data_IF_506056385205
#
_entry.id   IF_506056385205
#
_cell.length_a   1.000
_cell.length_b   1.000
_cell.length_c   1.000
_cell.angle_alpha   90.00
_cell.angle_beta   90.00
_cell.angle_gamma   90.00
#
_symmetry.space_group_name_H-M   'P 1'
#
loop_
_entity.id
_entity.type
_entity.pdbx_description
1 polymer ?
#
# COMPACT_ATOMS: atom_id res chain seq x y z
N UNK A 1 40.70 32.43 -29.13
CA UNK A 1 39.86 31.31 -28.87
C UNK A 1 39.25 31.17 -27.77
N UNK A 2 37.83 30.86 -28.13
CA UNK A 2 36.92 30.89 -26.86
C UNK A 2 37.05 29.17 -26.46
N UNK A 3 37.08 29.30 -25.37
CA UNK A 3 36.91 27.77 -24.78
C UNK A 3 35.38 27.54 -24.56
N UNK A 4 34.81 26.17 -24.95
CA UNK A 4 33.78 25.92 -24.97
C UNK A 4 33.82 25.67 -23.40
N UNK A 5 32.49 25.65 -22.85
CA UNK A 5 32.66 25.35 -21.55
C UNK A 5 32.08 24.18 -21.25
N UNK A 6 32.80 23.02 -20.67
CA UNK A 6 32.60 21.42 -20.29
C UNK A 6 31.35 21.38 -19.43
N UNK A 7 30.08 21.24 -20.00
CA UNK A 7 29.05 20.81 -19.13
C UNK A 7 28.88 19.39 -18.51
N UNK A 8 29.52 19.84 -16.95
CA UNK A 8 29.43 18.46 -16.24
C UNK A 8 28.13 17.91 -15.91
N UNK A 9 27.69 17.09 -16.75
CA UNK A 9 26.49 16.34 -16.43
C UNK A 9 26.49 15.73 -14.78
N UNK A 10 25.51 16.51 -13.99
CA UNK A 10 25.83 15.46 -12.40
C UNK A 10 25.25 14.62 -12.44
N UNK A 11 25.69 13.83 -11.94
CA UNK A 11 25.61 12.05 -11.39
C UNK A 11 24.12 12.18 -10.76
N UNK A 12 23.70 13.41 -10.17
CA UNK A 12 22.49 13.14 -9.49
C UNK A 12 21.79 13.07 -10.42
N UNK A 13 21.70 13.55 -11.92
CA UNK A 13 20.26 13.25 -12.35
C UNK A 13 20.42 12.38 -13.20
N UNK A 14 21.14 10.88 -13.55
CA UNK A 14 21.02 9.82 -13.83
C UNK A 14 20.46 9.16 -12.82
N UNK A 15 21.07 9.26 -11.35
CA UNK A 15 20.10 8.63 -10.81
C UNK A 15 18.83 8.54 -10.24
N UNK A 16 18.07 10.07 -10.67
CA UNK A 16 16.82 10.31 -10.33
C UNK A 16 15.88 9.67 -11.49
N UNK A 17 16.62 9.74 -12.57
CA UNK A 17 15.87 9.24 -14.30
C UNK A 17 15.81 7.70 -14.21
N UNK A 18 16.78 6.82 -13.51
CA UNK A 18 17.03 5.66 -13.16
C UNK A 18 15.46 5.19 -12.54
N UNK A 19 15.59 5.50 -11.07
CA UNK A 19 14.22 5.76 -10.12
C UNK A 19 13.32 5.59 -10.52
N UNK A 20 12.99 6.64 -11.61
CA UNK A 20 11.27 6.60 -11.97
C UNK A 20 11.14 5.93 -13.45
N UNK A 21 11.91 4.88 -14.18
CA UNK A 21 11.69 4.40 -15.36
C UNK A 21 11.69 2.76 -14.40
N UNK A 22 12.10 2.52 -13.60
CA UNK A 22 12.15 1.16 -12.72
C UNK A 22 11.02 1.35 -11.59
N UNK A 23 10.09 1.71 -11.49
CA UNK A 23 9.07 2.18 -10.48
C UNK A 23 7.54 1.69 -11.30
N UNK A 24 7.83 1.71 -12.85
CA UNK A 24 6.51 1.86 -13.46
C UNK A 24 6.03 -0.06 -13.58
N UNK A 25 6.86 -0.59 -12.98
CA UNK A 25 6.21 -2.16 -13.06
C UNK A 25 5.71 -2.88 -12.08
N UNK A 26 6.06 -2.06 -11.13
CA UNK A 26 4.75 -2.60 -9.93
C UNK A 26 3.29 -2.32 -9.82
N UNK A 27 3.01 -2.76 -10.77
CA UNK A 27 1.42 -2.72 -10.93
C UNK A 27 0.89 -4.25 -9.57
N UNK A 28 -0.01 -3.48 -8.93
CA UNK A 28 -0.85 -4.05 -8.35
C UNK A 28 -1.77 -5.06 -8.92
N UNK A 29 -1.03 -6.28 -9.30
CA UNK A 29 -2.20 -7.47 -9.64
C UNK A 29 -3.18 -8.01 -8.93
N UNK A 30 -4.14 -7.56 -9.13
CA UNK A 30 -5.29 -8.31 -8.59
C UNK A 30 -5.20 -9.98 -8.27
N UNK A 31 -5.96 -10.62 -7.37
CA UNK A 31 -5.43 -12.48 -7.06
C UNK A 31 -6.60 -12.59 -8.54
N UNK A 32 -6.65 -13.55 -8.65
CA UNK A 32 -7.03 -14.67 -9.75
C UNK A 32 -8.51 -14.78 -9.38
N UNK A 33 -9.19 -14.15 -9.52
CA UNK A 33 -10.69 -14.22 -9.09
C UNK A 33 -11.46 -15.17 -10.08
N UNK A 34 -12.73 -15.63 -10.20
CA UNK A 34 -14.14 -16.59 -10.84
C UNK A 34 -13.40 -17.90 -11.05
N UNK A 35 -13.02 -18.25 -10.05
CA UNK A 35 -13.37 -19.84 -9.57
C UNK A 35 -14.60 -20.56 -9.61
N UNK A 36 -15.16 -21.10 -10.79
CA UNK A 36 -16.92 -21.65 -10.63
C UNK A 36 -16.43 -22.84 -9.48
N UNK A 37 -18.23 -23.01 -8.82
CA UNK A 37 -18.16 -23.99 -7.91
C UNK A 37 -17.93 -25.02 -8.43
N UNK A 38 -16.99 -26.10 -8.12
CA UNK A 38 -16.83 -27.34 -8.02
C UNK A 38 -18.07 -28.07 -7.59
N UNK A 39 -19.04 -27.81 -6.69
CA UNK A 39 -19.94 -28.70 -6.06
C UNK A 39 -19.25 -29.66 -4.71
N UNK A 40 -17.81 -29.12 -4.31
CA UNK A 40 -17.18 -29.64 -3.53
C UNK A 40 -17.42 -28.67 -1.87
N UNK A 41 -17.75 -29.50 -0.77
CA UNK A 41 -17.97 -28.74 0.42
C UNK A 41 -16.96 -27.36 0.69
N UNK A 42 -17.43 -26.22 1.61
CA UNK A 42 -16.79 -25.13 1.33
C UNK A 42 -15.95 -25.16 2.93
N UNK A 43 -14.89 -24.79 3.19
CA UNK A 43 -13.86 -24.73 4.78
C UNK A 43 -13.53 -23.76 4.92
N UNK A 44 -13.30 -23.46 6.28
CA UNK A 44 -12.70 -22.31 6.72
C UNK A 44 -11.01 -22.75 7.74
N UNK A 45 -10.28 -22.59 7.29
CA UNK A 45 -9.28 -23.04 8.05
C UNK A 45 -8.20 -21.78 9.10
N UNK A 46 -8.83 -21.82 10.22
CA UNK A 46 -7.75 -20.67 11.01
C UNK A 46 -6.54 -21.62 11.54
N UNK A 47 -5.76 -20.79 11.11
CA UNK A 47 -4.06 -20.92 11.83
C UNK A 47 -3.56 -19.90 12.14
N UNK A 48 -3.20 -20.02 13.97
CA UNK A 48 -2.34 -19.59 14.52
C UNK A 48 -0.58 -19.76 14.42
N UNK A 49 0.00 -19.11 14.26
CA UNK A 49 1.48 -19.63 13.75
C UNK A 49 2.09 -18.21 15.07
N UNK A 50 2.70 -18.97 16.05
CA UNK A 50 3.52 -18.71 16.93
C UNK A 50 4.87 -17.94 15.83
N UNK A 51 5.11 -16.82 15.89
CA UNK A 51 6.54 -15.88 15.43
C UNK A 51 7.58 -15.97 16.42
N UNK A 52 8.27 -16.46 17.15
CA UNK A 52 9.58 -15.93 17.65
C UNK A 52 10.46 -15.17 16.95
N UNK A 53 10.90 -13.78 17.69
CA UNK A 53 11.86 -13.04 17.26
C UNK A 53 13.10 -12.95 18.50
N UNK A 54 14.22 -12.19 18.04
CA UNK A 54 15.59 -11.94 19.03
C UNK A 54 15.76 -9.99 18.39
N UNK A 55 15.28 -9.56 19.62
CA UNK A 55 15.68 -8.36 19.40
C UNK A 55 17.11 -7.85 20.71
N UNK A 56 18.06 -7.40 20.15
CA UNK A 56 18.47 -6.11 21.09
C UNK A 56 18.17 -5.39 22.12
N UNK A 57 17.62 -4.99 23.41
CA UNK A 57 16.99 -4.72 24.47
C UNK A 57 18.48 -4.20 25.27
N UNK A 58 18.39 -2.73 25.35
CA UNK A 58 19.03 -2.04 25.74
C UNK A 58 19.05 -2.29 27.84
N UNK A 59 19.93 -2.95 28.45
CA UNK A 59 19.29 -3.64 29.96
C UNK A 59 20.17 -2.98 30.61
N UNK A 60 21.03 -1.93 29.92
CA UNK A 60 22.13 -1.06 31.56
C UNK A 60 22.91 -0.20 30.49
N UNK A 61 23.32 0.77 31.38
CA UNK A 61 23.96 1.92 31.12
C UNK A 61 25.20 1.75 31.99
N UNK A 62 26.87 1.51 31.22
CA UNK A 62 27.54 1.88 32.66
C UNK A 62 28.36 3.12 31.95
N UNK A 63 28.23 3.87 33.06
CA UNK A 63 29.30 4.95 33.15
C UNK A 63 30.65 4.80 33.85
N UNK A 64 31.17 5.12 32.66
CA UNK A 64 32.91 5.23 33.06
C UNK A 64 32.97 6.68 33.81
N UNK A 65 33.76 6.49 34.76
CA UNK A 65 33.91 7.78 35.81
C UNK A 65 35.91 7.69 36.07
N UNK A 66 36.66 8.94 36.04
CA UNK A 66 37.68 8.83 35.99
C UNK A 66 38.13 9.12 37.94
N UNK A 67 39.67 8.77 38.01
CA UNK A 67 39.80 9.11 39.45
C UNK A 67 39.47 10.32 40.54
N UNK A 68 38.78 11.11 39.59
CA UNK A 68 38.22 12.75 40.36
C UNK A 68 36.91 12.69 40.34
N UNK A 69 36.22 11.61 39.87
CA UNK A 69 34.87 11.24 39.95
C UNK A 69 33.83 11.71 38.78
N UNK A 70 34.80 12.48 37.78
CA UNK A 70 33.59 13.56 37.09
C UNK A 70 33.79 12.01 35.88
N UNK A 71 32.58 11.74 35.10
CA UNK A 71 32.10 10.88 33.61
C UNK A 71 32.92 11.29 32.76
N UNK A 72 33.19 10.15 32.08
CA UNK A 72 34.58 10.32 31.13
C UNK A 72 33.98 9.80 29.62
N UNK A 73 33.01 9.07 29.99
CA UNK A 73 31.88 8.30 29.01
C UNK A 73 30.94 7.47 29.76
N UNK A 74 30.55 7.15 28.62
CA UNK A 74 28.81 6.55 28.97
C UNK A 74 29.26 5.27 27.44
N UNK A 75 28.71 4.32 28.38
CA UNK A 75 28.43 3.06 27.54
C UNK A 75 27.42 2.29 27.28
N UNK A 76 26.63 2.01 26.39
CA UNK A 76 25.71 1.18 26.38
C UNK A 76 25.53 -0.19 26.23
N UNK A 77 24.89 -1.29 27.04
CA UNK A 77 24.95 -2.57 27.53
C UNK A 77 23.57 -3.19 26.63
N UNK A 78 23.77 -4.03 25.74
CA UNK A 78 22.43 -4.48 25.06
C UNK A 78 22.69 -6.22 25.47
N UNK A 79 21.37 -6.61 25.74
CA UNK A 79 21.09 -8.38 25.42
C UNK A 79 20.36 -8.07 24.81
N UNK A 80 20.43 -9.70 24.22
CA UNK A 80 19.34 -10.12 23.21
C UNK A 80 18.60 -10.91 24.30
N UNK A 81 17.06 -10.47 23.82
CA UNK A 81 15.94 -10.86 24.38
C UNK A 81 14.93 -11.34 23.27
N UNK A 82 14.32 -12.68 23.58
CA UNK A 82 13.61 -13.54 22.69
C UNK A 82 12.13 -12.99 23.37
N UNK A 83 10.87 -12.42 22.16
CA UNK A 83 9.75 -12.24 22.19
C UNK A 83 9.35 -13.14 21.45
N UNK A 84 8.02 -13.51 21.73
CA UNK A 84 6.77 -15.10 20.92
C UNK A 84 5.66 -13.41 20.58
N UNK A 85 5.37 -13.90 19.64
CA UNK A 85 3.59 -13.55 19.19
C UNK A 85 3.40 -14.35 17.91
N UNK A 86 1.59 -14.24 18.40
CA UNK A 86 0.73 -14.86 17.91
C UNK A 86 0.43 -14.25 16.52
N UNK A 87 0.90 -14.75 15.37
CA UNK A 87 -0.55 -14.14 14.15
C UNK A 87 -1.17 -15.46 14.06
N UNK A 88 -2.21 -14.94 13.88
CA UNK A 88 -3.76 -15.63 13.58
C UNK A 88 -3.68 -15.55 12.15
N UNK A 89 -3.94 -16.68 11.31
CA UNK A 89 -4.74 -16.66 9.96
C UNK A 89 -5.46 -17.09 9.66
N UNK A 90 -6.10 -16.86 9.09
CA UNK A 90 -7.26 -17.51 8.27
C UNK A 90 -7.32 -18.20 6.78
N UNK A 91 -7.73 -19.09 6.03
CA UNK A 91 -7.97 -19.23 4.87
C UNK A 91 -9.51 -20.41 4.54
N UNK A 92 -9.51 -19.35 3.13
CA UNK A 92 -10.73 -20.53 2.44
C UNK A 92 -10.33 -21.36 1.57
N UNK A 93 -11.11 -22.57 1.71
CA UNK A 93 -11.12 -23.74 0.94
C UNK A 93 -12.37 -24.13 0.23
N UNK A 94 -12.21 -24.72 -0.87
CA UNK A 94 -13.72 -25.34 -1.43
C UNK A 94 -12.65 -26.79 -1.80
N UNK A 95 -13.22 -27.95 -0.92
CA UNK A 95 -12.71 -29.24 -1.35
C UNK A 95 -11.34 -28.93 -0.20
N UNK A 96 -9.98 -29.62 -0.86
CA UNK A 96 -8.74 -29.03 -0.84
C UNK A 96 -7.71 -28.09 -1.47
N UNK A 97 -8.96 -27.28 -2.37
CA UNK A 97 -8.38 -26.23 -2.96
C UNK A 97 -8.38 -24.99 -2.50
N UNK A 98 -7.32 -23.95 -2.10
CA UNK A 98 -7.49 -22.80 -1.41
C UNK A 98 -8.02 -21.70 -2.53
N UNK A 99 -8.85 -21.38 -2.33
CA UNK A 99 -9.89 -20.24 -2.88
C UNK A 99 -9.80 -18.67 -2.95
N UNK A 100 -10.37 -18.28 -3.56
CA UNK A 100 -10.04 -16.32 -2.98
C UNK A 100 -11.15 -16.00 -2.15
N UNK A 101 -11.40 -15.25 -1.41
CA UNK A 101 -12.28 -14.78 -0.30
C UNK A 101 -13.28 -14.54 -1.16
N UNK A 102 -13.49 -13.65 -2.12
CA UNK A 102 -14.52 -13.13 -3.37
C UNK A 102 -15.31 -14.31 -3.65
N UNK A 103 -14.60 -15.25 -4.29
CA UNK A 103 -15.31 -16.61 -4.89
C UNK A 103 -15.63 -17.41 -3.35
N UNK A 104 -14.74 -17.23 -2.60
CA UNK A 104 -16.18 -18.03 -1.20
C UNK A 104 -16.94 -17.56 -1.38
N UNK A 105 -17.33 -16.21 -0.80
CA UNK A 105 -18.48 -16.05 -0.74
C UNK A 105 -19.74 -15.37 -1.99
N UNK A 106 -19.14 -15.71 -2.63
CA UNK A 106 -20.21 -15.77 -4.21
C UNK A 106 -20.61 -17.35 -3.94
N UNK A 107 -19.85 -17.68 -3.97
CA UNK A 107 -20.35 -19.63 -4.14
C UNK A 107 -20.92 -19.83 -3.42
N UNK A 108 -20.82 -19.40 -1.70
CA UNK A 108 -21.87 -19.34 -0.61
C UNK A 108 -22.91 -18.66 -1.07
N UNK A 109 -23.31 -17.71 -1.48
CA UNK A 109 -24.52 -17.06 -1.83
C UNK A 109 -23.95 -16.01 -1.05
N UNK A 110 -23.37 -15.58 -0.52
CA UNK A 110 -22.93 -14.21 0.27
C UNK A 110 -23.08 -13.15 -0.79
N UNK A 111 -23.51 -12.53 -1.92
CA UNK A 111 -23.11 -11.71 -2.90
C UNK A 111 -22.92 -10.44 -2.37
N UNK A 112 -23.19 -9.91 -1.13
CA UNK A 112 -22.93 -8.66 -0.64
C UNK A 112 -21.85 -8.69 -0.38
N UNK A 113 -21.47 -9.98 0.53
CA UNK A 113 -19.63 -9.96 0.84
C UNK A 113 -18.77 -9.79 -0.28
N UNK A 114 -19.20 -10.25 -1.39
CA UNK A 114 -18.17 -10.24 -2.47
C UNK A 114 -18.59 -9.56 -3.67
N UNK A 115 -18.99 -8.53 -3.18
CA UNK A 115 -19.43 -7.57 -3.83
C UNK A 115 -18.49 -6.16 -3.28
N UNK A 116 -18.43 -6.53 -1.65
CA UNK A 116 -17.86 -5.25 -0.90
C UNK A 116 -16.48 -5.59 -0.91
N UNK A 117 -15.67 -7.12 -1.35
CA UNK A 117 -13.98 -7.46 -1.44
C UNK A 117 -13.97 -6.88 -2.88
N UNK A 118 -14.74 -7.21 -3.52
CA UNK A 118 -14.39 -6.16 -5.00
C UNK A 118 -14.16 -5.10 -4.79
N UNK A 119 -15.43 -4.23 -4.07
CA UNK A 119 -15.13 -2.85 -4.50
C UNK A 119 -13.58 -2.63 -4.26
N UNK A 120 -13.52 -2.98 -2.15
CA UNK A 120 -12.50 -2.89 -1.47
C UNK A 120 -10.96 -2.74 -2.52
N UNK A 121 -11.24 -3.82 -3.36
CA UNK A 121 -9.86 -4.06 -4.04
C UNK A 121 -9.86 -3.06 -4.98
N UNK A 122 -10.94 -3.37 -6.31
CA UNK A 122 -10.85 -2.51 -6.76
C UNK A 122 -10.62 -0.61 -6.52
N UNK A 123 -11.15 -0.75 -4.94
CA UNK A 123 -10.55 0.74 -4.87
C UNK A 123 -8.93 0.88 -4.64
N UNK A 124 -8.66 -0.28 -3.99
CA UNK A 124 -6.92 -0.31 -4.13
C UNK A 124 -6.38 -0.05 -4.63
N UNK A 125 -6.76 -0.76 -5.97
CA UNK A 125 -6.31 -0.85 -7.57
C UNK A 125 -6.33 1.04 -7.81
N UNK A 126 -7.60 1.71 -8.16
CA UNK A 126 -7.69 3.13 -8.87
C UNK A 126 -6.64 3.75 -7.49
N UNK A 127 -6.35 3.57 -6.10
CA UNK A 127 -5.61 4.27 -5.64
C UNK A 127 -4.05 4.37 -6.15
N UNK A 128 -3.86 2.62 -6.26
CA UNK A 128 -2.56 2.91 -6.45
C UNK A 128 -2.03 3.70 -7.69
N UNK A 129 -3.41 3.33 -8.78
CA UNK A 129 -2.70 4.25 -10.26
C UNK A 129 -2.34 5.44 -10.08
N UNK A 130 -3.67 6.16 -9.08
CA UNK A 130 -3.48 7.43 -8.47
C UNK A 130 -2.09 8.19 -7.92
N UNK A 131 -1.98 7.08 -6.69
CA UNK A 131 -0.60 7.21 -6.16
C UNK A 131 0.43 7.23 -7.04
N UNK A 132 0.76 6.47 -8.25
CA UNK A 132 1.70 6.48 -9.25
C UNK A 132 1.60 7.31 -9.57
N UNK A 133 0.82 7.68 -10.68
CA UNK A 133 0.66 9.36 -11.23
C UNK A 133 1.16 10.24 -10.74
N UNK A 134 0.69 10.49 -8.99
CA UNK A 134 1.75 11.41 -8.49
C UNK A 134 2.64 11.78 -8.36
N UNK A 135 3.16 10.05 -8.34
CA UNK A 135 4.52 10.27 -8.16
C UNK A 135 5.40 10.68 -9.31
N UNK A 136 5.03 10.02 -10.30
CA UNK A 136 5.82 10.28 -11.70
C UNK A 136 5.56 12.57 -12.00
N UNK A 137 4.06 12.61 -11.95
CA UNK A 137 4.13 13.82 -12.14
C UNK A 137 4.67 14.80 -10.90
N UNK A 138 4.59 14.42 -9.74
CA UNK A 138 5.26 15.53 -8.46
C UNK A 138 6.58 15.21 -8.78
N UNK A 139 7.43 14.25 -9.21
CA UNK A 139 8.86 14.01 -9.47
C UNK A 139 9.36 14.79 -10.41
N UNK A 140 8.58 14.70 -11.94
CA UNK A 140 8.54 15.63 -13.22
C UNK A 140 9.19 16.66 -12.95
N UNK A 141 8.18 17.23 -11.85
CA UNK A 141 7.89 18.62 -11.75
C UNK A 141 9.20 18.73 -10.62
N UNK A 142 9.54 18.55 -9.38
CA UNK A 142 10.68 18.56 -8.48
C UNK A 142 12.21 18.62 -9.72
N UNK A 143 11.92 17.79 -10.46
CA UNK A 143 13.16 17.26 -11.61
C UNK A 143 13.17 18.72 -12.22
N UNK A 144 11.99 19.21 -13.05
CA UNK A 144 12.01 20.21 -13.79
C UNK A 144 12.43 21.60 -13.07
N UNK A 145 12.43 21.87 -11.82
CA UNK A 145 12.98 23.03 -10.75
C UNK A 145 14.36 22.91 -10.70
N UNK A 146 14.99 21.73 -10.26
CA UNK A 146 16.01 21.28 -9.98
C UNK A 146 16.85 21.45 -11.88
N UNK A 147 16.56 21.22 -12.62
CA UNK A 147 16.96 21.36 -13.64
C UNK A 147 17.01 22.85 -13.86
N UNK A 148 15.95 23.08 -14.65
CA UNK A 148 15.86 24.73 -15.08
C UNK A 148 15.76 26.03 -14.43
N UNK A 149 15.43 25.75 -12.45
CA UNK A 149 15.95 26.83 -12.04
C UNK A 149 17.38 27.50 -11.97
N UNK A 150 18.37 26.62 -11.99
CA UNK A 150 19.87 26.94 -12.71
C UNK A 150 20.13 27.89 -13.94
N UNK A 151 19.20 27.09 -14.72
CA UNK A 151 19.15 27.53 -16.23
C UNK A 151 18.85 28.68 -16.50
N UNK A 152 17.61 29.57 -16.02
CA UNK A 152 17.34 30.26 -15.79
C UNK A 152 17.40 31.40 -15.49
N UNK A 153 18.58 31.32 -14.41
CA UNK A 153 19.20 31.81 -13.29
C UNK A 153 19.77 33.56 -14.08
N UNK A 154 19.14 34.70 -13.71
CA UNK A 154 20.07 35.64 -14.45
C UNK A 154 20.79 36.97 -13.29
N UNK A 155 21.80 36.74 -14.25
CA UNK A 155 23.13 38.22 -13.40
C UNK A 155 22.45 39.34 -13.17
N UNK A 156 22.02 40.46 -12.16
CA UNK A 156 21.77 41.62 -12.41
C UNK A 156 23.44 42.34 -13.01
N UNK A 157 23.26 43.42 -13.02
CA UNK A 157 24.20 45.07 -12.86
C UNK A 157 25.22 44.65 -11.75
N UNK A 158 24.40 44.45 -10.71
CA UNK A 158 25.23 43.93 -9.35
C UNK A 158 25.72 42.72 -9.27
N UNK A 159 25.68 42.15 -10.09
CA UNK A 159 26.33 40.57 -10.33
C UNK A 159 25.80 39.50 -9.23
N UNK A 160 24.76 39.66 -8.86
CA UNK A 160 23.82 39.10 -8.00
C UNK A 160 22.93 37.72 -9.03
N UNK A 161 22.97 37.28 -8.79
CA UNK A 161 22.00 35.58 -9.40
C UNK A 161 20.98 35.59 -8.98
N UNK A 162 20.02 36.11 -9.77
CA UNK A 162 18.75 35.71 -8.78
C UNK A 162 17.90 34.67 -9.73
N UNK A 163 17.54 33.53 -8.99
CA UNK A 163 16.49 32.44 -9.86
C UNK A 163 15.43 33.27 -9.82
N UNK A 164 14.23 32.47 -10.89
CA UNK A 164 12.70 32.54 -10.98
C UNK A 164 12.32 32.54 -9.27
N UNK A 165 11.53 33.40 -9.07
CA UNK A 165 10.54 33.21 -7.88
C UNK A 165 9.66 31.66 -8.01
N UNK A 166 9.85 31.05 -9.22
CA UNK A 166 8.73 30.12 -9.54
C UNK A 166 9.05 29.12 -9.10
N UNK A 167 10.74 28.96 -8.60
CA UNK A 167 11.76 27.57 -8.58
C UNK A 167 11.36 26.86 -7.23
N UNK A 168 11.27 27.28 -6.05
CA UNK A 168 10.76 26.68 -4.56
C UNK A 168 9.49 26.46 -5.00
N UNK A 169 8.69 27.16 -5.31
CA UNK A 169 7.36 26.19 -5.19
C UNK A 169 6.99 25.28 -6.23
N UNK A 170 7.85 24.93 -7.45
CA UNK A 170 8.04 23.62 -8.19
C UNK A 170 8.77 22.72 -7.74
N UNK A 171 9.76 22.89 -6.56
CA UNK A 171 10.23 21.97 -5.80
C UNK A 171 9.74 21.56 -4.93
N UNK A 172 8.92 22.60 -4.02
CA UNK A 172 8.27 22.43 -2.49
C UNK A 172 6.91 21.49 -3.35
N UNK A 173 6.20 21.72 -4.66
CA UNK A 173 4.51 21.28 -4.83
C UNK A 173 5.37 20.00 -5.69
N UNK A 174 6.43 19.77 -6.05
CA UNK A 174 6.75 18.59 -6.44
C UNK A 174 7.20 17.76 -5.32
N UNK A 175 7.75 18.22 -4.57
CA UNK A 175 7.77 17.09 -3.10
C UNK A 175 6.72 16.84 -2.74
N UNK A 176 5.60 17.39 -1.89
CA UNK A 176 4.05 17.32 -1.56
C UNK A 176 3.58 16.57 -2.33
N UNK A 177 3.76 16.72 -3.72
CA UNK A 177 2.57 15.43 -4.56
C UNK A 177 3.62 13.98 -5.05
N UNK A 178 4.57 14.18 -4.66
CA UNK A 178 5.09 12.80 -4.82
C UNK A 178 5.16 12.30 -3.09
N UNK A 179 5.11 12.87 -1.85
CA UNK A 179 5.22 12.59 -0.50
C UNK A 179 3.32 11.71 -0.76
N UNK A 180 2.53 13.01 -1.01
CA UNK A 180 1.09 12.39 -1.09
C UNK A 180 1.15 10.90 -2.14
N UNK A 181 1.46 11.09 -3.57
CA UNK A 181 1.56 9.88 -4.28
C UNK A 181 1.90 8.32 -3.49
N UNK A 182 3.28 8.85 -3.08
CA UNK A 182 4.01 7.30 -1.86
C UNK A 182 2.96 6.69 -1.00
N UNK A 183 2.19 7.88 -0.30
CA UNK A 183 0.95 7.41 0.45
C UNK A 183 -0.33 6.48 0.02
N UNK A 184 -0.53 7.29 -1.01
CA UNK A 184 -1.61 6.74 -1.45
C UNK A 184 -1.34 5.19 -2.39
N UNK A 185 -0.12 5.19 -2.42
CA UNK A 185 0.39 3.83 -3.71
C UNK A 185 0.79 2.97 -2.51
N UNK A 186 0.84 2.84 -1.29
CA UNK A 186 1.02 2.02 -0.42
C UNK A 186 -0.42 1.73 -0.11
N UNK A 187 -1.01 3.04 0.26
CA UNK A 187 -2.32 2.19 1.07
C UNK A 187 -3.20 1.23 -0.28
N UNK A 188 -2.75 1.76 -1.33
CA UNK A 188 -3.54 1.36 -2.82
C UNK A 188 -3.03 -0.56 -2.45
N UNK A 189 -1.52 -0.62 -2.20
CA UNK A 189 -0.91 -2.03 -2.38
C UNK A 189 -1.15 -2.40 -1.03
N UNK A 190 -1.50 -1.66 -0.01
CA UNK A 190 -2.07 -2.58 1.17
C UNK A 190 -3.84 -3.30 1.10
N UNK A 191 -4.48 -2.25 0.56
CA UNK A 191 -5.68 -2.83 0.14
C UNK A 191 -6.08 -4.11 -0.69
N UNK A 192 -4.97 -4.14 -1.97
CA UNK A 192 -5.02 -5.37 -3.25
C UNK A 192 -4.50 -6.37 -1.87
N UNK A 193 -3.65 -6.53 -1.13
CA UNK A 193 -2.88 -7.67 -1.02
C UNK A 193 -3.51 -7.99 0.64
N UNK A 194 -4.37 -7.20 0.83
CA UNK A 194 -5.16 -7.87 2.20
C UNK A 194 -5.81 -9.09 1.70
N UNK A 195 -5.02 -10.24 2.25
CA UNK A 195 -5.67 -11.25 2.36
C UNK A 195 -6.90 -11.93 2.61
N UNK A 196 -7.72 -11.06 4.12
CA UNK A 196 -8.82 -10.79 4.61
C UNK A 196 -9.11 -9.76 4.54
N UNK A 197 -9.63 -9.23 3.74
CA UNK A 197 -10.60 -7.69 3.98
C UNK A 197 -11.92 -7.86 4.94
N UNK A 198 -12.54 -8.77 5.07
CA UNK A 198 -13.70 -9.09 5.87
C UNK A 198 -12.60 -9.73 6.78
N UNK A 199 -12.59 -9.15 8.14
CA UNK A 199 -11.94 -9.76 9.68
C UNK A 199 -12.75 -10.45 10.31
N UNK A 200 -13.89 -11.21 9.67
CA UNK A 200 -14.87 -12.12 10.45
C UNK A 200 -14.86 -13.82 9.86
N UNK A 201 -14.25 -13.91 11.14
CA UNK A 201 -14.08 -15.52 10.16
C UNK A 201 -15.01 -16.40 10.70
N UNK A 202 -16.48 -15.81 11.44
CA UNK A 202 -17.47 -16.42 12.16
C UNK A 202 -18.39 -16.14 10.97
N UNK A 203 -18.62 -15.14 10.36
CA UNK A 203 -19.20 -14.76 9.18
C UNK A 203 -18.79 -15.83 8.06
N UNK A 204 -17.45 -15.98 7.82
CA UNK A 204 -17.38 -17.32 6.68
C UNK A 204 -17.53 -18.33 7.17
N UNK A 205 -17.32 -18.83 8.69
CA UNK A 205 -18.08 -20.04 8.77
C UNK A 205 -19.42 -20.39 8.69
N UNK A 206 -20.48 -19.55 8.96
CA UNK A 206 -21.63 -19.09 8.73
C UNK A 206 -21.88 -19.52 7.13
N UNK A 207 -21.47 -18.79 6.42
CA UNK A 207 -21.77 -18.64 4.81
C UNK A 207 -20.95 -20.25 4.67
N UNK A 208 -19.86 -20.77 4.77
CA UNK A 208 -19.71 -22.48 4.81
C UNK A 208 -20.25 -23.50 4.77
N UNK A 209 -20.86 -23.30 6.24
CA UNK A 209 -22.41 -23.97 6.74
C UNK A 209 -24.05 -24.08 6.71
N UNK A 210 -23.72 -22.96 5.59
CA UNK A 210 -25.26 -22.49 4.65
C UNK A 210 -24.82 -23.48 3.50
N UNK A 211 -23.90 -23.31 2.80
CA UNK A 211 -23.52 -23.86 1.53
C UNK A 211 -23.47 -25.22 1.75
N UNK A 212 -22.79 -25.55 2.71
CA UNK A 212 -22.63 -27.08 2.76
C UNK A 212 -23.80 -28.01 2.97
N UNK A 213 -24.94 -27.31 3.99
CA UNK A 213 -26.24 -27.49 4.02
C UNK A 213 -27.31 -28.23 3.17
N UNK A 214 -26.85 -26.87 1.86
CA UNK A 214 -27.30 -26.94 0.98
C UNK A 214 -26.85 -28.09 -0.14
N UNK A 215 -25.88 -28.75 -0.36
CA UNK A 215 -25.31 -30.22 -0.83
C UNK A 215 -25.95 -30.99 -0.34
N UNK A 216 -26.04 -31.17 1.25
CA UNK A 216 -26.26 -32.47 1.73
C UNK A 216 -28.17 -32.93 1.72
N UNK A 217 -28.97 -31.31 1.14
CA UNK A 217 -30.55 -31.43 0.77
C UNK A 217 -30.72 -31.67 -0.21
N UNK A 218 -29.88 -31.72 -1.40
CA UNK A 218 -30.08 -32.22 -3.15
C UNK A 218 -30.85 -31.47 -3.72
N UNK A 219 -30.91 -30.39 -3.16
CA UNK A 219 -31.75 -29.14 -3.56
C UNK A 219 -30.46 -28.26 -4.20
N UNK A 220 -30.12 -28.44 -5.38
CA UNK A 220 -28.88 -27.66 -5.42
C UNK A 220 -29.87 -26.40 -5.09
N UNK A 221 -28.61 -24.84 -4.80
CA UNK A 221 -28.61 -23.94 -4.19
C UNK A 221 -28.97 -23.15 -5.81
N UNK A 222 -30.62 -22.76 -5.62
CA UNK A 222 -30.46 -21.79 -7.22
C UNK A 222 -29.73 -21.02 -6.84
N UNK A 223 -28.74 -20.84 -7.49
CA UNK A 223 -28.58 -19.19 -7.74
C UNK A 223 -29.41 -18.20 -7.98
N UNK A 224 -29.55 -17.23 -6.82
CA UNK A 224 -30.46 -16.47 -7.41
C UNK A 224 -30.22 -15.71 -8.64
N UNK A 225 -31.00 -15.84 -9.75
CA UNK A 225 -30.41 -15.56 -10.89
C UNK A 225 -31.24 -14.66 -11.11
N UNK A 226 -29.84 -13.39 -11.21
CA UNK A 226 -30.57 -12.19 -11.29
C UNK A 226 -31.56 -10.96 -10.99
N UNK A 227 -31.47 -10.98 -10.08
CA UNK A 227 -32.29 -9.78 -9.62
C UNK A 227 -31.26 -8.71 -9.87
N UNK A 228 -31.36 -8.16 -11.21
CA UNK A 228 -31.10 -6.66 -11.96
C UNK A 228 -31.01 -5.87 -10.95
N UNK A 229 -30.46 -5.41 -9.92
CA UNK A 229 -30.13 -4.77 -8.77
C UNK A 229 -29.24 -3.32 -10.08
N UNK A 230 -30.34 -2.74 -10.37
CA UNK A 230 -30.91 -1.26 -9.71
C UNK A 230 -28.98 -0.83 -10.00
N UNK A 231 -28.22 -0.63 -10.12
CA UNK A 231 -26.89 0.12 -10.21
C UNK A 231 -26.68 1.63 -9.22
N UNK A 232 -26.49 1.02 -8.07
CA UNK A 232 -26.75 1.30 -6.72
C UNK A 232 -26.30 3.51 -6.98
N UNK A 233 -27.64 3.85 -6.62
CA UNK A 233 -27.54 5.60 -6.92
C UNK A 233 -26.40 6.38 -6.59
N UNK A 234 -26.51 7.34 -7.78
CA UNK A 234 -25.10 7.25 -7.20
C UNK A 234 -25.46 8.80 -6.09
N UNK A 235 -23.96 8.53 -5.44
CA UNK A 235 -23.69 9.22 -3.93
C UNK A 235 -24.20 10.48 -3.95
N UNK A 236 -25.56 10.96 -3.38
CA UNK A 236 -26.23 11.96 -2.50
C UNK A 236 -24.70 13.01 -2.73
N UNK A 237 -24.81 13.85 -3.74
CA UNK A 237 -23.86 14.83 -3.12
C UNK A 237 -24.77 15.39 -1.98
N UNK A 238 -24.07 15.35 -0.61
CA UNK A 238 -24.11 16.38 0.83
C UNK A 238 -24.33 17.69 0.03
N UNK A 239 -25.40 18.42 0.24
CA UNK A 239 -25.43 19.86 -0.27
C UNK A 239 -24.80 20.47 1.21
N UNK A 240 -23.69 21.10 1.15
CA UNK A 240 -23.02 21.77 2.52
C UNK A 240 -24.28 23.01 2.22
N UNK A 241 -24.53 23.31 3.51
CA UNK A 241 -24.97 24.21 4.25
C UNK A 241 -24.06 25.26 4.17
N UNK A 242 -24.00 26.44 3.64
CA UNK A 242 -23.14 27.17 4.14
C UNK A 242 -23.78 28.47 5.12
N UNK A 243 -22.51 28.18 6.63
CA UNK A 243 -22.68 29.23 7.45
C UNK A 243 -22.52 30.17 7.07
#
# INVERSE_FOLDING_TARGET
MQSIPSRRVSCASLLVSGFLASGAWGCASLPKTGIESTGEPLNVEVRTETHTYTTQAKVGEVVSRDSSGRVIGTSEVYENRTGTYDVTRWQVFQGDTPIDDQDFFRIGGDIASAKEIAASRQSGVTMNKVGIGLLIGGGALALAGIILGPALTTTDSNGIETSPSWTPYLMTGGLLTVSVGGVLTWIGIAKVKREHPIDDPARANAVAKKYNASLGSGSAPVADEDEEDEPPPPPKKKKKKKK
#
